data_IF_161790491880
#
_entry.id   IF_161790491880
#
_cell.length_a   1.000
_cell.length_b   1.000
_cell.length_c   1.000
_cell.angle_alpha   90.00
_cell.angle_beta   90.00
_cell.angle_gamma   90.00
#
_symmetry.space_group_name_H-M   'P 1'
#
loop_
_entity.id
_entity.type
_entity.pdbx_description
1 polymer ?
#
# COMPACT_ATOMS: atom_id res chain seq x y z
N UNK A 1 -19.70 8.15 -42.56
CA UNK A 1 -18.68 7.52 -41.62
C UNK A 1 -17.96 8.48 -40.87
N UNK A 2 -17.95 8.28 -39.58
CA UNK A 2 -17.28 9.33 -38.24
C UNK A 2 -15.99 9.21 -38.19
N UNK A 3 -15.92 10.39 -37.75
CA UNK A 3 -14.23 10.68 -37.54
C UNK A 3 -14.04 11.91 -36.86
N UNK A 4 -14.70 12.04 -36.24
CA UNK A 4 -14.87 13.66 -34.98
C UNK A 4 -13.42 13.38 -34.27
N UNK A 5 -11.83 13.33 -34.85
CA UNK A 5 -11.14 13.99 -34.60
C UNK A 5 -10.77 15.19 -33.79
N UNK A 6 -11.46 15.53 -32.93
CA UNK A 6 -11.85 16.78 -32.69
C UNK A 6 -11.33 16.22 -30.76
N UNK A 7 -10.40 15.70 -30.14
CA UNK A 7 -10.58 15.81 -28.39
C UNK A 7 -9.59 16.48 -28.25
N UNK A 8 -9.24 18.00 -28.81
CA UNK A 8 -8.69 18.76 -27.90
C UNK A 8 -9.08 20.15 -27.07
N UNK A 9 -9.45 18.76 -25.68
CA UNK A 9 -9.18 20.02 -24.54
C UNK A 9 -8.03 20.05 -23.55
N UNK A 10 -6.96 20.48 -23.67
CA UNK A 10 -5.76 20.48 -22.95
C UNK A 10 -5.79 22.13 -22.16
N UNK A 11 -6.73 23.29 -22.01
CA UNK A 11 -6.30 24.54 -21.58
C UNK A 11 -6.85 25.21 -19.96
N UNK A 12 -8.03 23.62 -19.72
CA UNK A 12 -7.95 24.35 -18.26
C UNK A 12 -7.28 23.55 -17.71
N UNK A 13 -6.79 22.16 -17.53
CA UNK A 13 -5.85 21.20 -17.26
C UNK A 13 -4.76 22.11 -16.90
N UNK A 14 -3.97 22.33 -18.32
CA UNK A 14 -2.76 22.75 -18.33
C UNK A 14 -2.96 24.19 -17.56
N UNK A 15 -3.67 25.31 -17.46
CA UNK A 15 -3.58 26.39 -16.79
C UNK A 15 -3.87 26.40 -15.00
N UNK A 16 -4.42 25.05 -14.55
CA UNK A 16 -4.51 24.74 -13.42
C UNK A 16 -3.53 24.46 -13.03
N UNK A 17 -2.53 23.08 -13.62
CA UNK A 17 -0.90 22.69 -13.25
C UNK A 17 0.02 23.91 -12.93
N UNK A 18 0.22 24.48 -14.13
CA UNK A 18 0.61 26.03 -13.97
C UNK A 18 0.42 26.98 -12.62
N UNK A 19 -1.00 26.74 -12.69
CA UNK A 19 -1.33 28.14 -11.16
C UNK A 19 -0.76 27.18 -9.72
N UNK A 20 -0.93 25.78 -9.78
CA UNK A 20 -0.79 24.71 -8.62
C UNK A 20 0.51 25.23 -8.42
N UNK A 21 1.88 25.31 -9.68
CA UNK A 21 2.68 25.30 -9.76
C UNK A 21 2.97 26.62 -9.12
N UNK A 22 3.36 27.57 -9.79
CA UNK A 22 3.14 28.76 -9.35
C UNK A 22 2.89 29.20 -7.87
N UNK A 23 1.93 28.48 -7.09
CA UNK A 23 1.57 28.51 -5.87
C UNK A 23 2.52 27.32 -4.88
N UNK A 24 2.72 26.43 -5.46
CA UNK A 24 2.98 25.37 -4.32
C UNK A 24 4.33 24.94 -4.51
N UNK A 25 5.30 25.62 -5.59
CA UNK A 25 6.71 25.57 -6.03
C UNK A 25 7.19 25.64 -5.19
N UNK A 26 7.20 26.59 -4.62
CA UNK A 26 8.14 27.59 -2.98
C UNK A 26 7.74 26.50 -1.86
N UNK A 27 6.81 26.32 -1.54
CA UNK A 27 6.61 24.49 -0.52
C UNK A 27 7.22 23.43 -0.94
N UNK A 28 6.92 23.14 -1.92
CA UNK A 28 7.44 22.36 -2.30
C UNK A 28 9.64 22.50 -2.57
N UNK A 29 9.89 23.04 -2.65
CA UNK A 29 11.48 23.77 -2.62
C UNK A 29 11.36 23.41 -1.37
N UNK A 30 10.76 24.05 -0.15
CA UNK A 30 11.14 23.99 1.27
C UNK A 30 11.54 22.80 1.46
N UNK A 31 10.14 21.94 1.22
CA UNK A 31 10.29 20.38 1.74
C UNK A 31 11.47 19.64 0.97
N UNK A 32 12.05 19.75 -0.44
CA UNK A 32 13.01 19.83 -0.68
C UNK A 32 14.20 19.57 0.25
N UNK A 33 15.06 21.04 -0.10
CA UNK A 33 15.64 21.42 0.63
C UNK A 33 15.78 21.41 2.29
N UNK A 34 14.80 21.36 2.75
CA UNK A 34 14.17 20.68 3.96
C UNK A 34 14.26 19.25 4.44
N UNK A 35 14.98 18.16 3.56
CA UNK A 35 14.76 17.04 3.97
C UNK A 35 16.54 17.08 3.68
N UNK A 36 17.10 17.34 2.30
CA UNK A 36 18.46 17.59 2.32
C UNK A 36 19.25 18.41 3.06
N UNK A 37 19.03 19.46 3.79
CA UNK A 37 19.72 20.27 4.79
C UNK A 37 19.27 20.11 6.55
N UNK A 38 18.01 18.96 5.99
CA UNK A 38 17.50 18.33 7.46
C UNK A 38 16.71 19.39 8.69
N UNK A 39 16.69 20.44 8.01
CA UNK A 39 15.70 21.75 8.91
C UNK A 39 14.21 21.98 9.18
N UNK A 40 13.96 20.83 8.19
CA UNK A 40 12.30 20.97 8.23
C UNK A 40 11.41 19.80 8.50
N UNK A 41 12.52 18.57 8.52
CA UNK A 41 11.68 17.45 8.68
C UNK A 41 12.33 17.31 10.39
N UNK A 42 11.87 18.26 11.11
CA UNK A 42 11.22 18.30 12.83
C UNK A 42 12.15 17.63 13.65
N UNK A 43 13.18 17.81 13.64
CA UNK A 43 14.74 17.34 14.96
C UNK A 43 14.94 15.92 13.95
N UNK A 44 14.11 14.94 13.66
CA UNK A 44 14.68 13.39 13.55
C UNK A 44 14.95 13.00 12.50
N UNK A 45 14.10 13.66 11.22
CA UNK A 45 14.23 13.30 9.80
C UNK A 45 12.94 12.24 9.09
N UNK A 46 12.20 12.34 10.17
CA UNK A 46 11.00 11.47 9.86
C UNK A 46 10.40 11.21 8.19
N UNK A 47 10.31 12.54 7.65
CA UNK A 47 9.88 12.86 6.27
C UNK A 47 10.54 12.41 4.94
N UNK A 48 12.06 12.16 5.62
CA UNK A 48 12.97 12.13 4.07
C UNK A 48 12.36 10.93 3.28
N UNK A 49 11.56 10.16 3.21
CA UNK A 49 11.69 9.11 2.14
C UNK A 49 10.62 9.52 1.18
N UNK A 50 10.37 10.96 1.10
CA UNK A 50 9.10 11.54 0.56
C UNK A 50 9.96 12.43 -0.89
N UNK A 51 11.34 12.53 -1.21
CA UNK A 51 12.11 12.37 -2.01
C UNK A 51 12.24 11.59 -3.27
N UNK A 52 11.99 10.18 -2.79
CA UNK A 52 11.75 9.07 -3.45
C UNK A 52 10.07 8.82 -3.66
N UNK A 53 9.16 9.51 -3.22
CA UNK A 53 7.92 9.32 -2.55
C UNK A 53 7.67 10.25 -3.76
N UNK A 54 7.52 11.70 -3.92
CA UNK A 54 6.97 12.62 -4.61
C UNK A 54 7.47 12.14 -6.33
N UNK A 55 8.60 12.45 -6.34
CA UNK A 55 9.09 11.66 -7.78
C UNK A 55 8.22 10.50 -8.39
N UNK A 56 7.86 8.94 -7.60
CA UNK A 56 7.36 8.29 -7.98
C UNK A 56 5.67 8.23 -8.04
N UNK A 57 5.00 9.26 -7.09
CA UNK A 57 3.66 9.47 -7.48
C UNK A 57 3.53 10.55 -8.76
N UNK A 58 4.30 11.05 -8.84
CA UNK A 58 4.30 12.38 -10.54
C UNK A 58 4.62 11.33 -11.71
N UNK A 59 5.93 10.24 -11.88
CA UNK A 59 5.41 9.10 -12.69
C UNK A 59 4.32 8.18 -12.76
N UNK A 60 3.52 7.73 -11.64
CA UNK A 60 2.69 7.22 -11.50
C UNK A 60 1.16 7.74 -12.25
N UNK A 61 1.20 9.42 -12.08
CA UNK A 61 0.12 10.19 -12.51
C UNK A 61 0.61 10.45 -14.13
N UNK A 62 1.80 10.63 -15.02
CA UNK A 62 2.02 10.23 -16.04
C UNK A 62 1.62 9.09 -17.01
N UNK A 63 2.01 7.91 -16.19
CA UNK A 63 1.71 6.52 -16.52
C UNK A 63 0.02 6.55 -17.30
N UNK A 64 -0.54 6.95 -16.09
CA UNK A 64 -2.27 7.06 -15.94
C UNK A 64 -2.68 7.63 -16.69
N UNK A 65 -2.34 9.11 -17.32
CA UNK A 65 -2.75 10.46 -18.13
C UNK A 65 -3.87 9.41 -19.04
N UNK A 66 -3.43 8.74 -19.82
CA UNK A 66 -4.36 8.12 -20.89
C UNK A 66 -5.95 7.67 -20.46
N UNK A 67 -5.54 6.97 -19.28
CA UNK A 67 -7.59 6.69 -18.35
C UNK A 67 -8.07 7.64 -18.08
N UNK A 68 -7.36 9.00 -17.10
CA UNK A 68 -7.41 9.68 -17.00
C UNK A 68 -7.90 11.17 -18.11
N UNK A 69 -7.99 10.97 -19.49
CA UNK A 69 -8.74 11.51 -20.42
C UNK A 69 -9.81 10.70 -20.81
N UNK A 70 -9.78 9.77 -20.70
CA UNK A 70 -11.29 8.36 -20.96
C UNK A 70 -11.92 9.16 -19.41
N UNK A 71 -11.93 9.18 -18.60
CA UNK A 71 -12.74 9.76 -17.60
C UNK A 71 -13.85 10.78 -18.30
N UNK A 72 -15.08 10.94 -17.83
CA UNK A 72 -15.87 11.85 -18.23
C UNK A 72 -15.80 13.42 -17.26
N UNK A 73 -16.04 14.46 -17.72
CA UNK A 73 -15.91 15.74 -16.64
C UNK A 73 -17.23 15.42 -15.68
N UNK A 74 -16.95 15.42 -14.43
CA UNK A 74 -17.86 15.61 -13.88
C UNK A 74 -17.72 15.87 -12.35
N UNK A 75 -18.51 17.11 -12.13
CA UNK A 75 -17.86 18.42 -11.01
C UNK A 75 -18.75 17.59 -10.00
N UNK A 76 -18.10 17.08 -8.46
CA UNK A 76 -18.61 16.42 -7.44
C UNK A 76 -18.92 17.37 -6.13
N UNK A 77 -20.07 17.73 -5.93
CA UNK A 77 -20.31 18.98 -5.28
C UNK A 77 -18.98 18.96 -3.80
N UNK A 78 -18.72 17.85 -3.20
CA UNK A 78 -17.59 17.52 -2.10
C UNK A 78 -16.26 18.44 -2.36
N UNK A 79 -15.98 18.68 -3.69
CA UNK A 79 -14.61 19.78 -3.72
C UNK A 79 -14.52 20.87 -3.13
N UNK A 80 -15.71 21.59 -3.59
CA UNK A 80 -15.96 23.33 -3.22
C UNK A 80 -15.65 23.36 -1.28
N UNK A 81 -15.85 22.47 -0.42
CA UNK A 81 -15.21 22.51 0.91
C UNK A 81 -13.82 21.85 1.05
N UNK A 82 -13.19 21.28 0.60
CA UNK A 82 -12.04 20.60 0.41
C UNK A 82 -10.83 21.61 -0.25
N UNK A 83 -11.63 22.21 -1.29
CA UNK A 83 -10.85 23.35 -2.48
C UNK A 83 -10.75 24.81 -0.92
N UNK A 84 -12.23 24.82 -0.52
CA UNK A 84 -11.89 26.28 0.74
C UNK A 84 -11.13 25.41 2.09
N UNK A 85 -11.04 24.29 2.66
CA UNK A 85 -10.36 23.73 3.53
C UNK A 85 -8.69 23.72 3.07
N UNK A 86 -8.32 23.34 1.74
CA UNK A 86 -7.08 23.64 1.21
C UNK A 86 -6.72 25.11 1.41
N UNK A 87 -7.42 26.38 0.95
CA UNK A 87 -7.52 27.73 0.67
C UNK A 87 -7.35 28.24 2.27
N UNK A 88 -8.04 27.70 3.43
CA UNK A 88 -7.77 27.89 4.40
C UNK A 88 -6.46 27.53 5.57
N UNK A 89 -5.71 26.70 5.19
CA UNK A 89 -4.89 25.74 5.44
C UNK A 89 -3.69 26.37 5.06
N UNK A 90 -3.34 26.95 3.78
CA UNK A 90 -2.81 27.41 2.81
C UNK A 90 -2.29 29.04 4.10
N UNK A 91 -3.12 29.65 3.95
CA UNK A 91 -3.20 30.54 4.62
C UNK A 91 -3.29 30.83 6.04
N UNK A 92 -3.64 29.76 6.64
CA UNK A 92 -2.94 29.79 8.23
C UNK A 92 -1.94 30.14 9.35
N UNK A 93 -0.69 30.39 8.38
CA UNK A 93 0.47 30.58 8.84
C UNK A 93 0.95 29.64 9.63
N UNK A 94 0.43 28.69 9.61
CA UNK A 94 1.07 27.24 10.91
C UNK A 94 1.57 26.33 9.74
N UNK A 95 2.94 25.78 10.16
CA UNK A 95 3.06 25.35 8.61
C UNK A 95 2.80 23.77 8.34
N UNK A 96 3.05 22.71 9.82
CA UNK A 96 1.83 21.87 9.56
C UNK A 96 0.43 22.00 8.73
N UNK A 97 -0.43 23.08 8.66
CA UNK A 97 -2.09 23.57 8.30
C UNK A 97 -1.22 23.37 6.50
N UNK A 98 -0.38 24.66 6.23
CA UNK A 98 0.26 24.99 5.37
C UNK A 98 0.99 23.58 4.21
N UNK A 99 1.41 22.55 5.09
CA UNK A 99 2.34 21.35 4.56
C UNK A 99 0.79 20.71 3.94
N UNK A 100 0.09 20.58 5.12
CA UNK A 100 -1.14 19.76 4.55
C UNK A 100 -2.28 20.29 3.85
N UNK A 101 -1.86 21.58 3.41
CA UNK A 101 -2.59 22.30 1.87
C UNK A 101 -2.57 21.64 1.01
N UNK A 102 -1.66 21.04 0.35
CA UNK A 102 -1.31 20.35 -0.99
C UNK A 102 -1.91 19.82 -0.83
N UNK A 103 -2.05 18.22 -0.59
CA UNK A 103 -2.54 16.79 -0.59
C UNK A 103 -4.21 17.25 -0.29
N UNK A 104 -4.54 18.12 0.37
CA UNK A 104 -6.14 18.73 0.34
C UNK A 104 -6.39 19.24 -1.10
N UNK A 105 -5.68 20.57 -1.53
CA UNK A 105 -5.97 20.76 -3.08
C UNK A 105 -5.83 19.62 -3.76
N UNK A 106 -5.08 18.61 -3.77
CA UNK A 106 -4.77 17.86 -4.77
C UNK A 106 -5.94 16.95 -5.08
N UNK A 107 -6.37 16.89 -3.48
CA UNK A 107 -7.88 15.52 -3.65
C UNK A 107 -8.62 16.70 -3.83
N UNK A 108 -9.21 17.62 -4.09
CA UNK A 108 -10.34 18.05 -4.05
C UNK A 108 -10.06 18.71 -5.70
N UNK A 109 -8.98 19.18 -6.01
CA UNK A 109 -8.98 19.37 -7.74
C UNK A 109 -8.93 17.92 -8.53
N UNK A 110 -8.80 16.82 -7.97
CA UNK A 110 -9.49 15.47 -8.66
C UNK A 110 -10.79 15.30 -8.48
N UNK A 111 -11.61 15.75 -7.58
CA UNK A 111 -12.90 15.78 -7.13
C UNK A 111 -13.52 16.72 -7.62
N UNK A 112 -13.01 17.65 -8.31
CA UNK A 112 -13.75 18.66 -9.26
C UNK A 112 -13.67 18.46 -10.60
N UNK A 113 -12.61 18.26 -11.15
CA UNK A 113 -12.15 17.50 -12.70
C UNK A 113 -12.88 16.42 -13.30
N UNK A 114 -13.02 15.47 -12.64
CA UNK A 114 -13.37 14.24 -13.39
C UNK A 114 -14.61 13.03 -11.57
N UNK A 115 -15.06 13.81 -10.74
CA UNK A 115 -15.50 13.41 -9.02
C UNK A 115 -14.77 12.31 -8.83
N UNK A 116 -15.41 11.19 -8.62
CA UNK A 116 -15.04 10.44 -7.44
C UNK A 116 -14.31 9.50 -8.15
N UNK A 117 -14.19 9.50 -9.38
CA UNK A 117 -13.61 8.49 -10.44
C UNK A 117 -12.22 8.77 -10.88
N UNK A 118 -11.67 10.35 -10.81
CA UNK A 118 -10.84 10.75 -11.17
C UNK A 118 -9.88 10.93 -10.00
N UNK A 119 -10.61 10.80 -8.27
CA UNK A 119 -9.96 10.35 -7.17
C UNK A 119 -9.37 8.86 -6.87
N UNK A 120 -10.44 8.35 -7.47
CA UNK A 120 -10.17 6.57 -7.52
C UNK A 120 -8.83 6.23 -8.36
N UNK A 121 -8.47 6.91 -9.24
CA UNK A 121 -7.41 6.50 -10.39
C UNK A 121 -6.20 7.34 -10.13
N UNK A 122 -6.40 8.01 -9.08
CA UNK A 122 -4.92 9.22 -8.92
C UNK A 122 -4.67 8.75 -7.13
N UNK A 123 -5.55 7.85 -6.29
CA UNK A 123 -5.83 7.70 -4.86
C UNK A 123 -4.35 7.40 -4.24
N UNK A 124 -3.59 6.66 -5.08
CA UNK A 124 -2.26 6.05 -4.47
C UNK A 124 -1.17 6.88 -4.63
N UNK A 125 -1.37 7.89 -6.05
CA UNK A 125 -0.21 8.44 -6.05
C UNK A 125 -0.18 9.95 -4.84
N UNK A 126 -1.61 10.37 -4.53
CA UNK A 126 -1.91 10.99 -3.69
C UNK A 126 -1.86 10.62 -2.26
N UNK A 127 -1.67 9.49 -1.79
CA UNK A 127 -1.74 8.68 -1.00
C UNK A 127 -0.16 8.65 -0.07
N UNK A 128 0.90 8.51 -1.05
CA UNK A 128 1.92 8.40 -1.28
C UNK A 128 2.77 9.97 -0.87
N UNK A 129 1.91 11.13 -1.48
CA UNK A 129 1.85 12.73 -1.32
C UNK A 129 1.55 13.06 -0.10
N UNK A 130 0.44 12.30 0.37
CA UNK A 130 -0.58 12.36 1.89
C UNK A 130 1.11 11.99 3.17
N UNK A 131 1.54 11.28 2.88
CA UNK A 131 2.39 10.40 3.55
C UNK A 131 3.86 11.23 3.84
N UNK A 132 3.78 11.24 2.39
CA UNK A 132 5.67 12.80 2.22
C UNK A 132 5.06 13.87 2.83
N UNK A 133 3.64 14.52 3.64
CA UNK A 133 3.95 15.52 3.89
C UNK A 133 4.23 16.35 5.68
N UNK A 134 5.16 17.05 4.98
CA UNK A 134 6.05 17.34 6.85
C UNK A 134 5.26 17.83 7.41
N UNK A 135 4.77 16.87 9.28
CA UNK A 135 4.04 17.45 9.98
C UNK A 135 4.71 16.53 11.27
N UNK A 136 3.41 17.39 12.65
CA UNK A 136 4.02 16.48 13.62
C UNK A 136 3.53 15.88 13.79
N UNK A 137 2.79 15.05 13.51
CA UNK A 137 2.10 13.76 13.32
C UNK A 137 3.22 12.82 13.83
N UNK A 138 4.24 12.40 13.97
CA UNK A 138 5.22 11.27 14.83
C UNK A 138 5.41 11.66 16.42
N UNK A 139 5.25 12.83 16.51
CA UNK A 139 5.18 13.19 18.02
C UNK A 139 3.66 13.31 18.71
N UNK A 140 2.88 13.61 17.83
CA UNK A 140 1.24 12.87 18.14
C UNK A 140 0.60 11.34 18.34
N UNK A 141 1.61 10.85 17.82
CA UNK A 141 2.05 9.33 18.27
C UNK A 141 2.68 8.68 19.08
N UNK A 142 3.82 9.54 19.77
CA UNK A 142 5.14 8.72 20.58
C UNK A 142 4.47 8.61 21.83
N UNK A 143 3.93 9.21 22.67
CA UNK A 143 3.32 9.29 23.88
C UNK A 143 2.22 7.39 24.01
N UNK A 144 2.14 6.63 22.37
CA UNK A 144 1.33 5.91 22.30
C UNK A 144 2.61 4.27 22.05
N UNK A 145 3.95 5.01 21.94
CA UNK A 145 4.75 4.41 21.71
C UNK A 145 5.63 4.00 22.54
N UNK A 146 6.02 4.38 23.75
CA UNK A 146 6.24 4.34 24.90
C UNK A 146 6.05 2.84 25.82
N UNK A 147 4.91 2.06 25.14
CA UNK A 147 4.98 0.76 25.96
C UNK A 147 5.99 -0.31 24.67
N UNK A 148 6.28 0.34 23.96
CA UNK A 148 6.85 -0.40 22.81
C UNK A 148 8.35 -0.72 23.30
N UNK A 149 8.95 0.82 23.53
CA UNK A 149 9.89 1.19 23.62
C UNK A 149 10.59 0.21 24.80
N UNK A 150 9.63 0.61 26.09
CA UNK A 150 9.66 -0.32 27.45
C UNK A 150 10.13 -1.84 26.79
N UNK A 151 9.15 -2.28 26.10
CA UNK A 151 9.73 -3.92 25.30
C UNK A 151 10.96 -3.94 25.02
N UNK A 152 11.32 -2.87 23.87
CA UNK A 152 12.22 -3.00 23.15
C UNK A 152 13.55 -3.09 24.09
N UNK A 153 13.50 -2.22 25.37
CA UNK A 153 14.61 -2.15 26.38
C UNK A 153 14.55 -2.92 27.30
N UNK A 154 13.64 -3.71 27.73
CA UNK A 154 13.33 -5.14 28.61
C UNK A 154 13.95 -6.10 28.13
N UNK A 155 13.58 -6.22 26.62
CA UNK A 155 14.39 -7.19 25.88
C UNK A 155 15.36 -7.13 25.45
N UNK A 156 16.48 -5.88 25.26
CA UNK A 156 17.78 -5.61 24.58
C UNK A 156 18.47 -5.91 25.99
N UNK A 157 17.86 -5.39 27.46
CA UNK A 157 18.95 -5.58 28.68
C UNK A 157 18.47 -7.31 29.05
N UNK A 158 17.82 -7.89 28.65
CA UNK A 158 17.57 -9.36 29.05
C UNK A 158 18.37 -10.11 27.70
N UNK A 159 18.83 -9.70 26.53
CA UNK A 159 19.58 -9.96 25.66
C UNK A 159 21.18 -9.64 26.14
N UNK A 160 21.65 -8.26 26.86
CA UNK A 160 22.59 -8.30 27.27
C UNK A 160 23.02 -9.06 28.33
N UNK A 161 22.11 -9.42 29.62
CA UNK A 161 22.06 -10.24 30.95
C UNK A 161 22.70 -11.71 30.01
N UNK A 162 22.40 -12.02 29.34
CA UNK A 162 23.05 -13.38 28.53
C UNK A 162 24.11 -13.54 27.62
N UNK A 163 24.68 -12.12 28.13
CA UNK A 163 26.46 -12.06 27.93
C UNK A 163 27.04 -11.78 28.65
N UNK A 164 26.49 -12.15 30.37
CA UNK A 164 26.83 -11.49 31.36
C UNK A 164 27.48 -9.99 31.89
N UNK A 165 26.85 -9.24 31.17
CA UNK A 165 26.89 -7.92 31.25
C UNK A 165 25.97 -7.05 32.12
N UNK A 166 26.51 -6.44 32.95
CA UNK A 166 25.45 -5.62 34.17
C UNK A 166 24.93 -4.73 33.61
N UNK A 167 23.48 -5.06 33.39
CA UNK A 167 22.86 -3.62 32.67
C UNK A 167 21.60 -3.81 33.90
N UNK A 168 21.02 -2.51 34.56
CA UNK A 168 19.69 -2.31 34.56
C UNK A 168 18.98 -1.52 33.86
N UNK A 169 17.66 -2.17 33.96
CA UNK A 169 16.43 -1.32 32.94
C UNK A 169 15.63 -0.81 33.68
N UNK A 170 14.87 0.54 33.23
CA UNK A 170 14.11 1.25 33.92
C UNK A 170 13.31 2.12 32.74
N UNK A 171 12.49 1.49 32.94
CA UNK A 171 11.18 2.07 32.08
C UNK A 171 11.81 1.84 30.15
N UNK A 172 12.42 3.20 29.75
CA UNK A 172 13.23 3.11 28.18
C UNK A 172 14.58 3.15 28.68
N UNK A 173 15.31 3.12 29.81
CA UNK A 173 16.49 3.42 30.27
C UNK A 173 16.98 2.71 30.39
N UNK A 174 18.32 1.70 29.50
CA UNK A 174 19.62 0.80 29.88
C UNK A 174 20.75 1.90 30.50
N UNK A 175 21.16 1.34 31.65
CA UNK A 175 22.05 1.41 32.71
C UNK A 175 22.75 0.45 32.56
N UNK A 176 24.07 0.56 31.67
CA UNK A 176 24.94 -1.01 31.28
C UNK A 176 26.86 -0.46 32.25
N UNK A 177 27.20 -0.94 33.11
CA UNK A 177 28.44 -0.03 33.60
C UNK A 177 28.75 1.38 34.22
N UNK A 178 27.20 2.18 34.43
CA UNK A 178 27.00 2.75 35.06
C UNK A 178 27.00 3.82 34.12
N UNK A 179 26.98 3.85 32.00
CA UNK A 179 26.69 4.49 31.35
C UNK A 179 24.79 4.26 31.26
N UNK A 180 24.05 5.52 30.98
CA UNK A 180 22.67 5.67 31.04
C UNK A 180 22.33 5.55 29.04
N UNK A 181 21.86 4.85 28.43
CA UNK A 181 21.13 4.74 27.31
C UNK A 181 20.02 4.53 26.87
N UNK A 182 19.42 6.05 26.65
CA UNK A 182 18.09 5.89 26.68
C UNK A 182 17.74 4.90 25.14
N UNK A 183 16.54 4.20 25.22
CA UNK A 183 15.88 3.88 24.02
C UNK A 183 14.62 5.09 23.49
N UNK A 184 15.45 6.09 23.14
CA UNK A 184 14.47 7.45 22.94
C UNK A 184 13.75 7.11 21.78
N UNK A 185 12.20 7.64 21.30
CA UNK A 185 11.48 7.10 20.36
C UNK A 185 12.28 7.78 18.85
N UNK A 186 13.57 8.52 19.23
CA UNK A 186 14.24 9.69 18.44
C UNK A 186 15.25 8.80 17.45
N UNK A 187 16.22 7.43 18.62
CA UNK A 187 16.63 6.81 17.75
C UNK A 187 16.25 5.73 16.61
N UNK A 188 16.96 5.83 16.10
CA UNK A 188 16.18 5.11 14.10
C UNK A 188 15.13 4.05 14.01
N UNK A 189 14.89 3.91 14.89
CA UNK A 189 13.65 2.83 14.57
C UNK A 189 12.10 3.82 14.14
N UNK A 190 11.84 4.24 15.26
CA UNK A 190 10.93 4.87 14.52
C UNK A 190 10.32 5.61 12.82
N UNK A 191 12.05 6.47 12.55
CA UNK A 191 12.35 6.75 11.50
C UNK A 191 12.38 5.68 10.56
N UNK A 192 13.05 4.62 10.54
CA UNK A 192 13.27 3.10 10.00
C UNK A 192 11.48 2.23 9.96
N UNK A 193 10.82 2.41 10.80
CA UNK A 193 9.24 1.66 10.83
C UNK A 193 8.62 2.74 9.70
N UNK A 194 8.41 4.21 9.72
CA UNK A 194 7.95 4.87 8.74
C UNK A 194 8.25 4.47 7.37
N UNK A 195 9.90 4.92 7.20
CA UNK A 195 10.39 4.40 5.55
C UNK A 195 9.94 3.28 5.23
N UNK A 196 10.03 2.10 6.18
CA UNK A 196 9.66 0.50 5.35
C UNK A 196 7.98 0.66 5.14
N UNK A 197 7.20 1.30 5.96
CA UNK A 197 6.07 1.29 5.34
C UNK A 197 5.91 1.73 4.41
N UNK A 198 6.35 3.20 4.33
CA UNK A 198 6.39 3.88 3.26
C UNK A 198 6.81 2.64 1.91
N UNK A 199 7.90 2.84 2.16
CA UNK A 199 8.64 1.28 1.02
C UNK A 199 7.67 0.58 0.26
N UNK A 200 6.81 -0.20 2.01
CA UNK A 200 6.13 -1.22 1.35
C UNK A 200 4.80 -0.98 0.99
N UNK A 201 4.31 0.41 1.17
CA UNK A 201 3.22 0.95 -0.04
C UNK A 201 4.39 0.40 -1.28
N UNK A 202 5.00 1.63 -1.74
CA UNK A 202 5.59 1.06 -3.00
C UNK A 202 5.46 -0.08 -3.39
N UNK A 203 6.18 -0.81 -2.92
CA UNK A 203 5.97 -2.38 -3.21
C UNK A 203 5.39 -2.81 -3.44
N UNK A 204 4.25 -2.94 -2.34
CA UNK A 204 2.70 -3.25 -2.54
C UNK A 204 2.26 -3.26 -4.02
N UNK A 205 2.68 -1.52 -4.66
CA UNK A 205 2.17 -1.62 -5.87
C UNK A 205 3.00 -1.88 -6.70
N UNK A 206 4.05 -2.44 -6.67
CA UNK A 206 4.98 -2.35 -7.86
C UNK A 206 4.64 -4.18 -8.28
N UNK A 207 4.93 -4.62 -6.90
CA UNK A 207 4.81 -6.23 -7.17
C UNK A 207 3.57 -6.81 -7.46
N UNK A 208 2.49 -6.19 -7.33
CA UNK A 208 1.08 -6.29 -7.32
C UNK A 208 0.91 -6.97 -5.96
N UNK A 209 1.06 -7.52 -5.17
CA UNK A 209 0.56 -7.92 -4.07
C UNK A 209 -0.68 -7.40 -3.17
N UNK A 210 -0.75 -6.17 -3.76
CA UNK A 210 -2.19 -5.31 -3.65
C UNK A 210 -3.29 -6.36 -4.05
N UNK A 211 -3.32 -7.65 -5.25
CA UNK A 211 -4.15 -8.57 -5.23
C UNK A 211 -4.36 -9.27 -4.33
N UNK A 212 -3.68 -10.09 -3.20
CA UNK A 212 -3.92 -10.52 -1.80
C UNK A 212 -4.29 -9.63 -0.90
N UNK A 213 -5.92 -9.53 -0.06
CA UNK A 213 -5.61 -8.48 1.16
C UNK A 213 -4.88 -9.30 2.50
N UNK A 214 -4.78 -10.87 1.71
CA UNK A 214 -3.97 -11.48 2.92
C UNK A 214 -2.88 -11.30 2.75
N UNK A 215 -1.65 -11.56 1.79
CA UNK A 215 -0.68 -11.44 1.32
C UNK A 215 -0.19 -9.69 1.16
N UNK A 216 -1.05 -8.87 1.46
CA UNK A 216 -0.88 -7.60 2.01
C UNK A 216 -1.00 -7.16 3.05
N UNK A 217 -1.96 -7.84 3.98
CA UNK A 217 -2.26 -7.79 5.24
C UNK A 217 -0.54 -8.22 6.08
N UNK A 218 -0.35 -9.70 5.76
CA UNK A 218 0.62 -10.16 6.22
C UNK A 218 1.91 -9.85 5.90
N UNK A 219 2.43 -8.73 4.92
CA UNK A 219 3.33 -7.97 4.71
C UNK A 219 3.35 -6.93 5.29
N UNK A 220 2.38 -5.90 5.47
CA UNK A 220 2.38 -5.24 6.73
C UNK A 220 3.15 -5.22 8.29
N UNK A 221 2.07 -6.38 8.66
CA UNK A 221 2.48 -7.08 10.05
C UNK A 221 3.95 -6.93 10.06
N UNK A 222 4.51 -7.85 8.91
CA UNK A 222 5.93 -8.87 9.04
C UNK A 222 6.80 -7.29 8.71
N UNK A 223 6.80 -6.24 8.50
CA UNK A 223 7.15 -4.81 8.25
C UNK A 223 7.44 -4.25 9.72
N UNK A 224 6.34 -4.31 10.43
CA UNK A 224 6.48 -4.01 11.97
C UNK A 224 6.92 -4.30 12.57
N UNK A 225 6.93 -6.05 12.43
CA UNK A 225 7.87 -7.26 13.35
C UNK A 225 9.15 -6.96 13.08
N UNK A 226 9.75 -6.83 11.71
CA UNK A 226 10.62 -6.92 11.41
C UNK A 226 11.55 -5.43 12.03
N UNK A 227 10.87 -4.47 11.82
CA UNK A 227 11.22 -2.94 12.79
C UNK A 227 11.52 -3.80 14.31
N UNK A 228 10.30 -3.88 15.03
CA UNK A 228 10.83 -4.17 16.40
C UNK A 228 11.98 -4.53 16.73
N UNK A 229 11.90 -6.54 15.92
CA UNK A 229 13.32 -7.30 15.77
C UNK A 229 14.71 -6.11 15.89
N UNK A 230 14.44 -5.32 14.86
CA UNK A 230 15.53 -4.51 14.06
C UNK A 230 15.97 -3.63 15.35
N UNK A 231 14.79 -3.23 15.61
CA UNK A 231 15.29 -2.37 17.27
C UNK A 231 15.89 -2.47 18.57
N UNK A 232 15.12 -3.83 18.54
CA UNK A 232 15.80 -4.79 20.04
C UNK A 232 17.55 -5.01 19.52
N UNK A 233 17.74 -5.71 18.24
CA UNK A 233 19.12 -5.34 18.23
C UNK A 233 19.83 -4.26 17.62
N UNK A 234 19.50 -3.54 17.12
CA UNK A 234 20.17 -2.04 17.68
C UNK A 234 20.39 -1.81 18.53
N UNK A 235 19.59 -1.59 19.82
CA UNK A 235 19.91 -1.06 20.76
C UNK A 235 20.65 -1.97 21.90
N UNK A 236 20.59 -2.97 21.47
CA UNK A 236 21.31 -4.49 22.48
C UNK A 236 22.80 -3.96 21.87
N UNK A 237 22.77 -3.75 20.61
CA UNK A 237 24.45 -3.62 19.95
C UNK A 237 25.23 -1.99 20.43
N UNK A 238 23.68 -1.17 20.88
CA UNK A 238 24.11 0.08 20.83
C UNK A 238 24.90 0.29 22.42
N UNK A 239 23.52 -0.17 23.42
CA UNK A 239 24.32 -0.34 24.63
C UNK A 239 25.41 -1.24 24.95
N UNK A 240 25.66 -2.29 24.42
CA UNK A 240 26.86 -3.01 24.60
C UNK A 240 27.92 -1.83 24.19
N UNK A 241 28.12 -1.51 23.09
CA UNK A 241 29.48 -0.37 22.90
C UNK A 241 29.67 0.67 23.53
N UNK A 242 28.40 1.06 24.25
CA UNK A 242 28.44 2.41 24.87
C UNK A 242 29.08 1.98 26.14
N UNK A 243 28.33 0.91 26.98
CA UNK A 243 28.62 0.31 28.09
C UNK A 243 30.09 -0.12 28.30
N UNK A 244 30.71 -0.62 27.31
CA UNK A 244 31.91 -0.77 27.16
C UNK A 244 32.81 0.69 26.76
N UNK A 245 32.62 1.63 26.91
CA UNK A 245 33.23 2.73 26.73
C UNK A 245 33.62 3.19 25.15
N UNK A 246 33.55 2.27 24.30
CA UNK A 246 34.17 2.74 22.88
C UNK A 246 33.12 3.08 22.59
N UNK A 247 33.47 4.82 22.49
CA UNK A 247 32.99 5.80 21.87
C UNK A 247 33.19 5.61 20.59
N UNK A 248 34.35 5.95 19.80
CA UNK A 248 35.00 5.77 18.49
C UNK A 248 33.76 5.10 17.64
N UNK A 249 33.26 3.62 18.32
CA UNK A 249 32.50 2.38 17.67
C UNK A 249 31.16 2.70 17.76
N UNK A 250 30.79 3.37 19.13
CA UNK A 250 29.45 3.41 19.21
C UNK A 250 28.98 4.60 17.96
N UNK A 251 30.09 5.82 17.90
CA UNK A 251 30.12 6.64 17.26
C UNK A 251 30.02 6.61 15.58
N UNK A 252 30.58 5.72 15.18
CA UNK A 252 30.78 4.82 14.09
C UNK A 252 29.07 3.81 14.02
N UNK A 253 28.84 3.56 14.90
CA UNK A 253 27.64 2.66 14.22
C UNK A 253 26.19 3.42 14.65
N UNK A 254 26.24 4.53 15.30
CA UNK A 254 24.95 5.44 15.88
C UNK A 254 24.72 6.76 14.39
N UNK A 255 25.50 7.24 14.18
CA UNK A 255 25.55 8.20 13.66
C UNK A 255 26.49 8.21 11.97
N UNK A 256 27.38 7.19 11.85
CA UNK A 256 28.11 7.62 10.49
C UNK A 256 26.98 5.53 9.66
N UNK A 257 28.31 5.10 9.13
CA UNK A 257 28.00 4.13 8.17
C UNK A 257 27.14 2.66 8.52
N UNK A 258 27.33 2.54 10.38
CA UNK A 258 26.18 1.58 10.69
C UNK A 258 24.58 1.78 11.22
N UNK A 259 24.35 3.58 10.72
CA UNK A 259 23.07 3.86 10.38
C UNK A 259 22.80 3.62 9.28
N UNK A 260 23.27 3.67 8.00
CA UNK A 260 23.23 3.73 6.56
C UNK A 260 23.00 2.10 6.53
N UNK A 261 24.25 1.34 7.14
CA UNK A 261 23.59 -0.22 6.94
C UNK A 261 22.64 -0.90 7.28
N UNK A 262 22.03 -0.12 8.88
CA UNK A 262 20.89 -0.11 9.18
C UNK A 262 19.77 -0.44 8.56
N UNK A 263 19.62 1.07 7.74
CA UNK A 263 18.82 1.47 6.56
C UNK A 263 18.43 0.49 5.81
N UNK A 264 19.58 0.20 4.92
CA UNK A 264 20.04 -1.10 4.16
C UNK A 264 19.22 -2.30 4.38
N UNK A 265 19.96 -2.77 5.44
CA UNK A 265 18.96 -4.15 5.91
C UNK A 265 17.93 -4.09 6.45
N UNK A 266 17.49 -2.93 6.66
CA UNK A 266 15.61 -2.58 7.00
C UNK A 266 15.14 -3.03 5.39
N UNK A 267 15.40 -1.92 4.50
CA UNK A 267 14.72 -2.38 3.32
C UNK A 267 15.16 -3.37 2.51
N UNK A 268 16.36 -4.08 2.34
CA UNK A 268 16.62 -5.28 1.68
C UNK A 268 15.55 -6.54 2.52
N UNK A 269 15.36 -6.11 3.77
CA UNK A 269 14.68 -7.48 4.75
C UNK A 269 13.06 -7.24 4.17
N UNK A 270 12.47 -6.30 3.81
CA UNK A 270 11.41 -6.33 2.69
C UNK A 270 11.07 -6.87 1.60
N UNK A 271 12.47 -7.02 0.62
CA UNK A 271 12.28 -7.74 -0.20
C UNK A 271 11.84 -9.27 0.11
N UNK A 272 12.91 -9.54 1.41
CA UNK A 272 13.05 -11.02 1.53
C UNK A 272 11.74 -11.40 2.11
N UNK A 273 10.93 -10.53 2.87
CA UNK A 273 9.31 -10.90 3.19
C UNK A 273 8.81 -10.97 1.98
N UNK A 274 8.67 -10.23 0.85
CA UNK A 274 7.76 -10.38 -0.52
C UNK A 274 8.14 -11.70 -0.53
N UNK A 275 9.79 -12.46 -0.98
CA UNK A 275 10.06 -13.49 -1.39
C UNK A 275 9.85 -14.18 -0.61
N UNK A 276 9.66 -14.66 0.75
CA UNK A 276 8.70 -15.54 1.59
C UNK A 276 7.52 -15.65 0.95
N UNK A 277 6.77 -14.31 1.42
CA UNK A 277 5.45 -14.62 1.44
C UNK A 277 4.63 -15.24 -0.16
N UNK A 278 5.73 -14.58 -1.06
CA UNK A 278 5.08 -15.21 -2.51
C UNK A 278 5.63 -16.81 -2.64
N UNK A 279 5.86 -17.38 -1.50
CA UNK A 279 6.82 -18.91 -1.96
C UNK A 279 5.67 -19.60 -0.53
N UNK A 280 5.48 -19.21 0.15
CA UNK A 280 5.07 -20.08 1.38
C UNK A 280 3.25 -19.36 1.54
N UNK A 281 2.77 -18.45 1.36
CA UNK A 281 1.38 -17.86 1.54
C UNK A 281 0.38 -18.24 0.24
N UNK A 282 -0.51 -18.47 0.40
CA UNK A 282 -1.63 -18.71 -1.13
C UNK A 282 -2.28 -17.45 -1.09
N UNK A 283 -2.61 -16.83 -2.62
CA UNK A 283 -3.46 -16.17 -2.94
C UNK A 283 -4.93 -15.63 -1.85
N UNK A 284 -5.51 -16.85 -1.73
CA UNK A 284 -6.72 -16.86 -0.52
C UNK A 284 -6.44 -17.94 0.33
N UNK A 285 -7.19 -17.38 1.56
CA UNK A 285 -7.62 -18.91 2.41
C UNK A 285 -8.58 -19.54 2.22
N UNK A 286 -8.86 -20.47 1.30
CA UNK A 286 -10.10 -21.25 1.13
C UNK A 286 -10.31 -21.73 2.74
N UNK A 287 -11.32 -20.96 3.70
CA UNK A 287 -11.67 -21.75 4.67
C UNK A 287 -12.84 -22.16 4.83
N UNK A 288 -12.94 -23.74 4.22
CA UNK A 288 -13.90 -24.64 4.11
C UNK A 288 -14.75 -24.57 5.44
N UNK A 289 -16.10 -23.70 5.09
CA UNK A 289 -17.13 -24.27 6.14
C UNK A 289 -17.27 -25.76 6.26
N UNK A 290 -17.45 -25.96 7.41
CA UNK A 290 -17.77 -27.81 7.99
C UNK A 290 -19.30 -28.15 8.12
N UNK A 291 -20.10 -27.08 7.33
CA UNK A 291 -21.49 -27.64 7.04
C UNK A 291 -21.84 -28.46 5.86
N UNK A 292 -20.72 -28.35 4.99
CA UNK A 292 -20.52 -29.27 3.55
C UNK A 292 -20.71 -30.45 3.73
N UNK A 293 -20.18 -30.91 5.14
CA UNK A 293 -20.69 -32.49 5.38
C UNK A 293 -22.44 -32.93 6.05
N UNK A 294 -22.89 -31.84 6.27
CA UNK A 294 -24.31 -32.00 6.80
C UNK A 294 -24.93 -32.36 5.83
N UNK A 295 -25.34 -31.74 4.58
CA UNK A 295 -26.14 -31.90 3.39
C UNK A 295 -25.93 -33.35 3.12
N UNK A 296 -24.77 -34.01 3.05
CA UNK A 296 -24.98 -35.05 2.79
C UNK A 296 -24.78 -36.83 3.43
N UNK A 297 -25.39 -36.17 4.51
CA UNK A 297 -26.32 -36.95 5.42
C UNK A 297 -27.67 -37.26 4.99
N UNK A 298 -28.64 -36.18 4.69
CA UNK A 298 -30.19 -35.77 4.65
C UNK A 298 -30.57 -36.48 3.10
N UNK A 299 -30.02 -36.82 2.59
CA UNK A 299 -30.47 -37.94 1.12
C UNK A 299 -30.65 -39.22 1.72
N UNK A 300 -31.96 -39.36 2.18
CA UNK A 300 -32.77 -40.86 2.34
C UNK A 300 -32.91 -41.39 1.13
N UNK A 301 -32.17 -42.81 1.33
CA UNK A 301 -32.55 -44.04 0.58
C UNK A 301 -33.95 -44.04 -0.45
N UNK A 302 -33.94 -43.90 -1.52
CA UNK A 302 -35.55 -44.06 -1.98
C UNK A 302 -35.84 -45.69 -2.28
N UNK A 303 -36.99 -45.95 -1.32
CA UNK A 303 -37.52 -47.20 -1.31
C UNK A 303 -37.90 -47.84 -2.80
N UNK A 304 -38.06 -49.10 -3.39
CA UNK A 304 -38.12 -49.06 -4.77
C UNK A 304 -39.55 -50.03 -3.86
N UNK A 305 -40.60 -49.84 -4.83
CA UNK A 305 -42.01 -50.18 -5.13
C UNK A 305 -42.34 -51.16 -6.55
N UNK A 306 -42.65 -52.20 -6.43
CA UNK A 306 -42.80 -52.82 -7.89
C UNK A 306 -43.73 -52.71 -8.99
N UNK A 307 -43.63 -52.87 -10.22
CA UNK A 307 -44.38 -53.14 -11.14
C UNK A 307 -45.28 -54.22 -10.95
N UNK A 308 -46.94 -53.68 -11.13
CA UNK A 308 -47.91 -54.81 -12.16
C UNK A 308 -48.16 -54.16 -13.11
N UNK A 309 -49.06 -55.28 -14.21
CA UNK A 309 -48.70 -55.06 -15.27
C UNK A 309 -50.22 -55.35 -15.85
N UNK A 310 -50.53 -54.42 -16.67
CA UNK A 310 -51.70 -55.08 -17.68
C UNK A 310 -53.36 -54.87 -17.62
N UNK A 311 -54.15 -54.83 -18.77
CA UNK A 311 -53.86 -54.13 -19.98
C UNK A 311 -54.88 -53.51 -20.09
N UNK A 312 -54.97 -52.87 -21.51
CA UNK A 312 -55.53 -52.01 -22.66
C UNK A 312 -57.34 -52.15 -22.53
N UNK A 313 -57.78 -51.37 -23.17
CA UNK A 313 -58.64 -51.46 -24.35
C UNK A 313 -59.09 -49.91 -24.40
N UNK A 314 -59.53 -48.97 -25.88
CA UNK A 314 -60.21 -48.56 -26.52
C UNK A 314 -60.86 -47.25 -25.81
N UNK A 315 -61.14 -45.83 -26.70
CA UNK A 315 -61.35 -45.67 -27.80
C UNK A 315 -61.18 -43.74 -28.07
N UNK A 316 -61.37 -43.62 -29.04
CA UNK A 316 -61.97 -42.12 -29.22
C UNK A 316 -61.19 -40.77 -29.39
N UNK A 317 -60.62 -40.16 -30.77
CA UNK A 317 -60.75 -39.61 -31.41
C UNK A 317 -60.00 -37.87 -31.13
N UNK A 318 -59.55 -37.69 -32.54
CA UNK A 318 -58.98 -36.69 -33.10
C UNK A 318 -57.63 -35.89 -33.08
N UNK A 319 -57.38 -35.29 -34.31
CA UNK A 319 -56.62 -34.01 -34.84
C UNK A 319 -55.29 -34.12 -35.29
N UNK A 320 -54.79 -34.63 -35.82
CA UNK A 320 -53.72 -34.06 -37.24
C UNK A 320 -53.15 -32.36 -36.64
N UNK A 321 -51.80 -32.45 -37.18
CA UNK A 321 -50.79 -32.85 -37.95
C UNK A 321 -49.00 -32.58 -37.35
N UNK A 322 -48.63 -33.73 -37.23
CA UNK A 322 -47.83 -34.95 -38.35
C UNK A 322 -46.33 -33.35 -39.03
N UNK A 323 -45.42 -33.98 -38.48
CA UNK A 323 -44.00 -33.33 -39.34
C UNK A 323 -43.98 -34.68 -40.54
N UNK A 324 -42.48 -34.68 -41.53
CA UNK A 324 -41.14 -34.61 -41.46
C UNK A 324 -40.35 -33.64 -43.17
N UNK A 325 -39.20 -33.82 -42.60
CA UNK A 325 -38.21 -33.69 -43.79
C UNK A 325 -37.67 -35.81 -43.90
N UNK A 326 -36.75 -35.94 -44.85
CA UNK A 326 -35.89 -35.41 -46.05
C UNK A 326 -36.19 -35.99 -47.03
N UNK A 327 -34.96 -36.04 -48.15
CA UNK A 327 -33.93 -36.81 -47.94
C UNK A 327 -32.96 -36.07 -49.12
N UNK A 328 -31.52 -36.20 -49.22
CA UNK A 328 -30.45 -36.44 -49.85
C UNK A 328 -30.27 -36.57 -51.29
N UNK A 329 -29.35 -36.53 -52.19
CA UNK A 329 -27.85 -36.22 -51.93
C UNK A 329 -27.06 -35.18 -53.43
N UNK A 330 -26.41 -35.36 -53.87
CA UNK A 330 -25.20 -35.64 -54.11
C UNK A 330 -23.76 -34.85 -55.08
N UNK A 331 -23.11 -35.65 -55.29
CA UNK A 331 -21.53 -33.97 -55.17
C UNK A 331 -20.80 -33.96 -56.45
N UNK A 332 -20.38 -32.66 -56.50
CA UNK A 332 -19.43 -32.08 -56.99
C UNK A 332 -18.88 -30.73 -57.44
N UNK A 333 -17.64 -30.37 -57.07
CA UNK A 333 -16.67 -29.18 -57.81
C UNK A 333 -15.87 -29.09 -56.63
N UNK A 334 -14.56 -28.64 -57.29
CA UNK A 334 -12.99 -28.36 -55.75
C UNK A 334 -13.44 -26.88 -55.93
N UNK A 335 -11.72 -26.56 -55.12
CA UNK A 335 -12.46 -25.28 -54.18
C UNK A 335 -11.41 -23.81 -54.75
N UNK A 336 -11.58 -22.53 -54.40
CA UNK A 336 -11.04 -21.56 -54.36
C UNK A 336 -10.50 -20.96 -53.10
N UNK A 337 -9.40 -20.58 -52.50
CA UNK A 337 -8.22 -20.32 -51.82
C UNK A 337 -7.99 -19.47 -50.88
N UNK A 338 -7.21 -19.48 -50.12
CA UNK A 338 -7.07 -19.30 -48.45
C UNK A 338 -5.86 -17.84 -48.70
N UNK A 339 -5.75 -17.24 -47.62
CA UNK A 339 -4.93 -15.84 -47.25
C UNK A 339 -5.00 -14.97 -47.83
N UNK A 340 -4.17 -14.19 -47.06
CA UNK A 340 -3.06 -14.17 -46.21
C UNK A 340 -3.34 -14.05 -44.76
N UNK A 341 -2.37 -14.55 -43.54
CA UNK A 341 -1.96 -14.05 -42.36
C UNK A 341 -0.73 -12.72 -42.91
N UNK A 342 -0.32 -11.99 -42.10
CA UNK A 342 0.50 -10.79 -41.24
C UNK A 342 0.80 -11.09 -39.98
N UNK A 343 1.53 -10.85 -39.77
CA UNK A 343 2.19 -10.72 -37.98
C UNK A 343 1.86 -9.24 -37.54
#
# INVERSE_FOLDING_TARGET
MLLSKYKAQPPIEGIIIGLVGVLYIPLLWHWVDGWLNKSISIQHEYFSHGLLGIPFALYLVWEKRSHWQNLPHKVHWLSLPLLLLAAAFYNSRLLDLMNLSLPLLLAGLLIVLKGTAGFRLYQFPWLLILLSTPTQLPYLIEPYILPLQAFIAAVAGFILLQFDINVQVDGIYLSVNQQLVEVAPHCAGLKMLFTSLYMGLILTHWTGLNRSKLRTSLFFIGIIGVSVVGNILRNTILSFFHGAQMTAAFDWLHESWGGDLYSAAMLGMLIVLIRLLERYVPDTLNISSPDSGMRAIISEPSINEPSITEPSIQDASTHTHQNPNPPDHDPSLPPKPSGPHYF
#
